data_IF_871138729573
#
_entry.id   IF_871138729573
#
_cell.length_a   1.000
_cell.length_b   1.000
_cell.length_c   1.000
_cell.angle_alpha   90.00
_cell.angle_beta   90.00
_cell.angle_gamma   90.00
#
_symmetry.space_group_name_H-M   'P 1'
#
loop_
_entity.id
_entity.type
_entity.pdbx_description
1 polymer ?
#
# COMPACT_ATOMS: atom_id res chain seq x y z
N UNK A 1 -1.20 -37.13 -28.46
CA UNK A 1 -1.69 -36.74 -27.11
C UNK A 1 -1.41 -35.39 -27.17
N UNK A 2 -2.08 -34.36 -27.28
CA UNK A 2 -2.36 -33.28 -26.86
C UNK A 2 -1.79 -32.60 -25.59
N UNK A 3 -1.10 -31.80 -24.79
CA UNK A 3 -0.60 -31.80 -23.19
C UNK A 3 -2.47 -31.40 -22.87
N UNK A 4 -2.88 -32.47 -21.76
CA UNK A 4 -3.62 -31.70 -20.83
C UNK A 4 -3.69 -30.33 -20.00
N UNK A 5 -4.28 -29.59 -20.59
CA UNK A 5 -4.18 -28.22 -20.07
C UNK A 5 -5.65 -28.35 -18.39
N UNK A 6 -4.41 -28.07 -17.57
CA UNK A 6 -5.11 -28.63 -15.80
C UNK A 6 -6.54 -27.47 -15.60
N UNK A 7 -7.73 -27.97 -15.43
CA UNK A 7 -8.98 -26.68 -15.24
C UNK A 7 -8.35 -25.48 -14.40
N UNK A 8 -7.34 -25.75 -13.59
CA UNK A 8 -6.95 -24.62 -12.59
C UNK A 8 -6.06 -23.65 -13.17
N UNK A 9 -5.86 -23.46 -14.34
CA UNK A 9 -4.86 -22.67 -14.90
C UNK A 9 -5.78 -21.93 -16.19
N UNK A 10 -6.98 -22.76 -16.53
CA UNK A 10 -7.89 -22.03 -17.15
C UNK A 10 -8.94 -20.89 -16.00
N UNK A 11 -8.37 -20.65 -14.89
CA UNK A 11 -9.38 -20.34 -13.50
C UNK A 11 -8.87 -19.24 -13.30
N UNK A 12 -7.30 -19.38 -13.26
CA UNK A 12 -6.45 -18.48 -13.16
C UNK A 12 -6.15 -17.46 -14.21
N UNK A 13 -6.50 -17.69 -15.61
CA UNK A 13 -6.19 -16.53 -17.10
C UNK A 13 -7.90 -15.95 -16.74
N UNK A 14 -8.61 -16.50 -16.70
CA UNK A 14 -9.94 -15.85 -16.44
C UNK A 14 -10.08 -14.93 -15.52
N UNK A 15 -9.72 -14.79 -14.41
CA UNK A 15 -9.65 -14.32 -12.79
C UNK A 15 -8.38 -12.64 -13.20
N UNK A 16 -7.53 -13.01 -14.28
CA UNK A 16 -6.50 -11.90 -14.55
C UNK A 16 -7.19 -11.01 -16.02
N UNK A 17 -7.38 -9.72 -15.68
CA UNK A 17 -7.60 -9.01 -16.72
C UNK A 17 -6.33 -8.17 -17.34
N UNK A 18 -6.16 -8.42 -18.72
CA UNK A 18 -5.13 -7.67 -20.04
C UNK A 18 -5.89 -6.56 -20.32
N UNK A 19 -4.97 -6.15 -20.89
CA UNK A 19 -5.47 -4.64 -21.96
C UNK A 19 -5.02 -5.85 -23.50
N UNK A 20 -5.64 -5.81 -24.32
CA UNK A 20 -6.16 -5.61 -25.36
C UNK A 20 -6.39 -4.44 -26.49
N UNK A 21 -5.82 -4.60 -27.51
CA UNK A 21 -5.66 -3.15 -28.40
C UNK A 21 -6.69 -3.45 -29.16
N UNK A 22 -7.18 -2.32 -29.38
CA UNK A 22 -8.14 -2.38 -30.49
C UNK A 22 -7.78 -2.04 -31.87
N UNK A 23 -6.62 -1.69 -32.45
CA UNK A 23 -5.94 -1.27 -33.39
C UNK A 23 -4.44 -2.19 -32.83
N UNK A 24 -4.48 -2.95 -34.00
CA UNK A 24 -3.13 -3.69 -33.47
C UNK A 24 -1.62 -2.92 -33.68
N UNK A 25 -0.98 -3.08 -33.25
CA UNK A 25 -0.04 -2.37 -32.99
C UNK A 25 1.43 -3.13 -33.86
N UNK A 26 1.32 -4.08 -34.40
CA UNK A 26 2.42 -4.68 -35.56
C UNK A 26 1.69 -4.83 -36.89
N UNK A 27 2.42 -4.81 -38.01
CA UNK A 27 1.96 -4.88 -39.33
C UNK A 27 1.18 -5.91 -39.62
N UNK A 28 1.65 -7.34 -38.64
CA UNK A 28 0.98 -8.62 -39.16
C UNK A 28 -0.37 -8.75 -37.97
N UNK A 29 -0.52 -7.81 -37.24
CA UNK A 29 -0.99 -8.00 -35.81
C UNK A 29 -3.04 -7.86 -36.32
N UNK A 30 -3.52 -8.30 -36.03
CA UNK A 30 -5.17 -7.94 -36.01
C UNK A 30 -5.52 -6.38 -35.99
N UNK A 31 -6.50 -6.45 -36.74
CA UNK A 31 -6.74 -4.86 -37.41
C UNK A 31 -5.78 -3.44 -37.27
N UNK A 32 -4.49 -4.07 -37.68
CA UNK A 32 -3.25 -3.09 -38.03
C UNK A 32 -3.87 -2.02 -38.43
N UNK A 33 -3.83 -0.65 -38.57
CA UNK A 33 -3.56 0.44 -39.43
C UNK A 33 -2.54 1.17 -39.45
N UNK A 34 -2.30 1.16 -40.95
CA UNK A 34 -0.85 1.80 -41.35
C UNK A 34 -0.46 2.97 -41.53
N UNK A 35 -1.66 4.28 -41.13
CA UNK A 35 -1.55 5.50 -40.90
C UNK A 35 -1.45 6.17 -39.37
N UNK A 36 -2.40 5.02 -38.49
CA UNK A 36 -1.39 5.30 -37.49
C UNK A 36 0.21 5.45 -36.97
N UNK A 37 -0.04 6.25 -36.26
CA UNK A 37 1.40 6.51 -35.44
C UNK A 37 1.87 5.76 -34.62
N UNK A 38 2.72 5.83 -33.84
CA UNK A 38 3.37 5.00 -32.82
C UNK A 38 2.76 5.43 -31.23
N UNK A 39 2.61 6.68 -31.25
CA UNK A 39 2.27 7.21 -30.15
C UNK A 39 0.79 6.89 -29.86
N UNK A 40 -0.05 6.80 -31.07
CA UNK A 40 -1.57 6.75 -30.92
C UNK A 40 -1.79 4.89 -30.51
N UNK A 41 -0.79 4.25 -30.97
CA UNK A 41 -1.03 3.09 -30.83
C UNK A 41 -0.74 2.10 -29.12
N UNK A 42 0.12 3.48 -28.93
CA UNK A 42 0.43 3.33 -27.75
C UNK A 42 -0.61 3.92 -26.56
N UNK A 43 -1.65 5.08 -26.62
CA UNK A 43 -2.70 5.53 -26.23
C UNK A 43 -3.72 4.44 -25.41
N UNK A 44 -4.00 5.20 -23.87
CA UNK A 44 -5.15 4.10 -23.55
C UNK A 44 -6.26 4.15 -24.41
N UNK A 45 -6.47 5.31 -25.14
CA UNK A 45 -7.48 5.41 -25.93
C UNK A 45 -7.58 4.25 -27.11
N UNK A 46 -6.79 3.59 -27.56
CA UNK A 46 -6.45 2.42 -28.43
C UNK A 46 -6.68 0.88 -27.65
N UNK A 47 -6.82 1.26 -26.32
CA UNK A 47 -6.82 0.00 -25.63
C UNK A 47 -8.12 -0.78 -25.04
N UNK A 48 -8.83 -1.80 -24.89
CA UNK A 48 -9.58 -2.69 -24.08
C UNK A 48 -9.30 -3.38 -22.83
N UNK A 49 -9.94 -3.29 -22.32
CA UNK A 49 -9.65 -4.43 -20.65
C UNK A 49 -10.29 -5.51 -20.54
N UNK A 50 -9.58 -6.58 -20.91
CA UNK A 50 -10.58 -7.69 -21.10
C UNK A 50 -10.23 -9.17 -20.26
N UNK A 51 -10.76 -10.05 -19.61
CA UNK A 51 -10.38 -11.26 -18.94
C UNK A 51 -9.29 -11.89 -20.11
N UNK A 52 -8.24 -12.79 -19.05
CA UNK A 52 -7.60 -13.30 -19.81
C UNK A 52 -7.40 -14.04 -21.05
N UNK A 53 -8.74 -14.92 -21.07
CA UNK A 53 -9.67 -15.97 -22.20
C UNK A 53 -10.03 -14.92 -23.27
N UNK A 54 -10.79 -13.59 -23.08
CA UNK A 54 -11.34 -12.69 -24.45
C UNK A 54 -10.31 -12.33 -24.52
N UNK A 55 -8.95 -11.24 -23.82
CA UNK A 55 -8.34 -11.02 -24.26
C UNK A 55 -7.46 -11.67 -26.10
N UNK A 56 -7.18 -12.52 -24.80
CA UNK A 56 -6.18 -13.66 -25.98
C UNK A 56 -7.35 -14.31 -27.44
N UNK A 57 -8.48 -14.24 -26.93
CA UNK A 57 -9.68 -15.15 -28.36
C UNK A 57 -9.65 -13.10 -29.12
N UNK A 58 -9.81 -12.26 -29.02
CA UNK A 58 -10.13 -11.39 -29.56
C UNK A 58 -8.31 -10.45 -30.36
N UNK A 59 -7.54 -10.84 -30.00
CA UNK A 59 -5.83 -10.66 -30.64
C UNK A 59 -5.52 -11.83 -31.38
N UNK A 60 -6.22 -13.50 -31.08
CA UNK A 60 -5.43 -14.39 -32.07
C UNK A 60 -6.27 -14.84 -33.06
N UNK A 61 -7.44 -13.73 -33.28
CA UNK A 61 -8.81 -14.13 -34.44
C UNK A 61 -8.37 -13.27 -36.14
N UNK A 62 -6.81 -12.90 -36.04
CA UNK A 62 -6.59 -12.50 -37.15
C UNK A 62 -7.63 -10.83 -37.26
N UNK A 63 -8.93 -10.74 -36.55
CA UNK A 63 -9.46 -9.11 -36.78
C UNK A 63 -10.93 -9.41 -36.89
N UNK A 64 -11.31 -10.55 -38.14
CA UNK A 64 -12.37 -10.11 -38.83
C UNK A 64 -13.91 -10.62 -37.67
N UNK A 65 -13.46 -11.05 -36.57
CA UNK A 65 -14.52 -11.43 -35.51
C UNK A 65 -14.84 -10.28 -34.14
N UNK A 66 -13.79 -9.57 -34.22
CA UNK A 66 -13.93 -8.40 -33.86
C UNK A 66 -13.37 -7.20 -34.31
N UNK A 67 -14.24 -6.50 -35.28
CA UNK A 67 -14.01 -5.09 -35.95
C UNK A 67 -13.59 -3.79 -34.61
N UNK A 68 -12.81 -3.05 -34.85
CA UNK A 68 -12.44 -1.75 -34.45
C UNK A 68 -13.75 -0.77 -33.97
N UNK A 69 -14.44 -1.17 -35.13
CA UNK A 69 -15.95 -0.47 -34.24
C UNK A 69 -16.89 -1.11 -33.64
N UNK A 70 -16.57 -2.21 -33.20
CA UNK A 70 -17.24 -3.17 -32.01
C UNK A 70 -16.49 -2.91 -31.06
N UNK A 71 -15.07 -3.57 -31.09
CA UNK A 71 -14.05 -3.15 -29.92
C UNK A 71 -14.15 -1.96 -29.03
N UNK A 72 -14.73 -0.40 -29.95
CA UNK A 72 -14.59 0.87 -29.21
C UNK A 72 -15.79 0.71 -28.95
N UNK A 73 -17.08 0.25 -29.43
CA UNK A 73 -18.87 -0.04 -28.30
C UNK A 73 -18.39 -0.88 -27.17
N UNK A 74 -17.36 -1.48 -27.37
CA UNK A 74 -17.77 -2.38 -26.07
C UNK A 74 -16.99 -2.04 -24.97
N UNK A 75 -15.94 -1.10 -25.25
CA UNK A 75 -14.70 -0.26 -24.32
C UNK A 75 -15.93 0.97 -24.04
N UNK A 76 -16.57 1.59 -24.91
CA UNK A 76 -17.44 2.93 -24.03
C UNK A 76 -18.38 2.62 -23.86
N UNK A 77 -19.11 1.26 -24.00
CA UNK A 77 -20.52 0.99 -23.43
C UNK A 77 -19.71 0.37 -21.86
N UNK A 78 -18.80 -0.28 -21.89
CA UNK A 78 -18.35 -0.68 -19.99
C UNK A 78 -18.15 0.65 -19.48
N UNK A 79 -17.09 1.33 -20.31
CA UNK A 79 -17.08 2.87 -19.37
C UNK A 79 -17.89 3.62 -18.91
N UNK A 80 -18.97 3.98 -19.88
CA UNK A 80 -20.11 4.84 -19.25
C UNK A 80 -21.04 3.73 -18.39
N UNK A 81 -20.87 2.33 -18.50
CA UNK A 81 -21.61 1.70 -17.11
C UNK A 81 -20.84 1.65 -16.12
N UNK A 82 -19.76 1.75 -15.88
CA UNK A 82 -18.51 2.14 -14.60
C UNK A 82 -18.38 3.25 -14.30
N UNK A 83 -19.01 4.44 -15.12
CA UNK A 83 -19.04 5.68 -14.39
C UNK A 83 -20.61 5.62 -13.92
N UNK A 84 -21.43 5.27 -14.34
CA UNK A 84 -22.73 5.46 -13.69
C UNK A 84 -22.62 4.69 -12.48
N UNK A 85 -22.07 3.59 -12.65
CA UNK A 85 -21.97 2.78 -11.50
C UNK A 85 -21.19 3.45 -10.47
N UNK A 86 -20.11 4.10 -10.53
CA UNK A 86 -19.43 4.89 -10.22
C UNK A 86 -20.01 6.63 -9.37
N UNK A 87 -21.26 6.48 -10.07
CA UNK A 87 -21.72 8.01 -9.81
C UNK A 87 -23.18 6.91 -8.71
N UNK A 88 -23.56 6.18 -9.03
CA UNK A 88 -24.99 5.17 -8.19
C UNK A 88 -24.35 5.33 -6.69
N UNK A 89 -25.38 6.10 -5.95
CA UNK A 89 -25.49 6.30 -4.43
C UNK A 89 -25.32 4.48 -4.02
N UNK A 90 -25.96 3.66 -5.04
CA UNK A 90 -26.47 2.32 -4.58
C UNK A 90 -25.81 1.30 -4.36
N UNK A 91 -24.52 1.41 -5.30
CA UNK A 91 -23.24 1.01 -4.76
C UNK A 91 -22.43 1.00 -3.56
N UNK A 92 -21.94 -0.05 -2.97
CA UNK A 92 -21.64 -0.10 -1.49
C UNK A 92 -19.98 0.54 -2.04
N UNK A 93 -19.49 0.38 -3.28
CA UNK A 93 -18.05 0.89 -3.62
C UNK A 93 -17.50 2.21 -3.07
N UNK A 94 -18.65 3.19 -3.25
CA UNK A 94 -18.28 4.37 -3.37
C UNK A 94 -17.57 5.23 -2.01
N UNK A 95 -18.91 4.62 -1.12
CA UNK A 95 -17.97 4.57 0.50
C UNK A 95 -16.98 3.86 0.89
N UNK A 96 -16.80 2.50 0.61
CA UNK A 96 -15.17 2.21 0.51
C UNK A 96 -14.42 2.51 0.22
N UNK A 97 -14.37 2.88 -1.05
CA UNK A 97 -13.00 3.90 -1.58
C UNK A 97 -12.68 4.90 -1.37
N UNK A 98 -13.88 5.76 -0.66
CA UNK A 98 -14.34 7.35 -0.14
C UNK A 98 -13.15 6.92 1.57
N UNK A 99 -13.53 5.63 1.76
CA UNK A 99 -12.78 5.06 3.60
C UNK A 99 -11.49 4.96 3.26
N UNK A 100 -11.51 4.44 2.12
CA UNK A 100 -9.99 3.57 1.90
C UNK A 100 -9.05 5.06 1.58
N UNK A 101 -9.58 5.81 0.83
CA UNK A 101 -8.91 7.41 0.77
C UNK A 101 -8.89 7.87 1.66
N UNK A 102 -9.48 7.95 2.40
CA UNK A 102 -9.72 8.47 3.59
C UNK A 102 -8.16 8.44 4.88
N UNK A 103 -8.77 6.48 5.04
CA UNK A 103 -7.87 6.18 5.94
C UNK A 103 -6.16 6.09 5.23
N UNK A 104 -6.48 6.08 3.67
CA UNK A 104 -4.89 6.38 3.29
C UNK A 104 -3.90 7.90 3.62
N UNK A 105 -4.97 8.80 3.61
CA UNK A 105 -4.50 10.23 4.29
C UNK A 105 -4.05 10.36 5.44
N UNK A 106 -4.63 9.58 6.30
CA UNK A 106 -4.59 9.40 7.76
C UNK A 106 -3.31 8.61 8.22
N UNK A 107 -2.98 7.29 7.43
CA UNK A 107 -2.06 6.53 7.31
C UNK A 107 -0.39 7.64 7.23
N UNK A 108 -0.87 8.62 5.51
CA UNK A 108 0.06 9.54 5.62
C UNK A 108 0.63 10.11 6.25
N UNK A 109 0.00 10.93 7.26
CA UNK A 109 -0.44 12.01 8.56
C UNK A 109 0.81 11.30 9.52
N UNK A 110 0.51 9.64 10.13
CA UNK A 110 0.87 8.87 10.92
C UNK A 110 2.40 8.44 10.49
N UNK A 111 2.74 8.47 9.49
CA UNK A 111 4.13 8.35 8.96
C UNK A 111 4.92 9.46 8.80
N UNK A 112 4.55 10.74 8.32
CA UNK A 112 4.70 11.75 9.21
C UNK A 112 5.23 12.34 10.23
N UNK A 113 3.98 11.97 11.16
CA UNK A 113 4.58 12.03 12.88
C UNK A 113 5.67 11.29 13.06
N UNK A 114 5.53 9.90 12.89
CA UNK A 114 6.66 9.48 12.91
C UNK A 114 8.06 9.76 12.52
N UNK A 115 8.28 9.98 11.43
CA UNK A 115 9.35 10.47 10.86
C UNK A 115 9.89 11.58 11.31
N UNK A 116 8.78 12.73 12.01
CA UNK A 116 9.20 13.45 12.71
C UNK A 116 10.02 13.17 14.06
N UNK A 117 10.20 12.25 14.57
CA UNK A 117 10.39 11.07 16.22
C UNK A 117 11.80 10.82 15.80
N UNK A 118 12.92 11.42 16.30
CA UNK A 118 14.31 10.94 15.99
C UNK A 118 14.49 9.87 16.77
N UNK A 119 13.57 9.78 18.07
CA UNK A 119 13.71 8.67 18.87
C UNK A 119 13.22 7.43 18.50
N UNK A 120 12.37 7.55 16.93
CA UNK A 120 12.26 6.20 16.64
C UNK A 120 13.30 5.57 15.28
N UNK A 121 14.54 6.51 14.67
CA UNK A 121 15.44 6.11 13.99
C UNK A 121 16.30 6.69 13.84
N UNK A 122 16.82 7.37 14.76
CA UNK A 122 18.60 7.77 15.30
C UNK A 122 19.11 6.60 15.99
N UNK A 123 20.43 6.20 16.38
CA UNK A 123 20.92 5.68 17.10
C UNK A 123 20.72 5.99 18.26
N UNK A 124 20.59 5.08 18.87
CA UNK A 124 20.30 4.58 20.46
C UNK A 124 21.37 5.71 21.26
N UNK A 125 22.13 5.71 20.94
CA UNK A 125 23.77 6.66 21.56
C UNK A 125 23.68 7.66 21.50
N UNK A 126 22.96 8.18 20.33
CA UNK A 126 22.96 9.99 20.14
C UNK A 126 21.49 10.34 21.15
N UNK A 127 20.83 9.65 21.51
CA UNK A 127 19.52 9.64 21.98
C UNK A 127 19.42 10.53 23.71
N UNK A 128 18.79 11.69 23.61
CA UNK A 128 18.54 12.27 25.12
C UNK A 128 17.18 12.18 26.09
N UNK A 129 17.06 11.28 26.55
CA UNK A 129 15.88 10.36 27.11
C UNK A 129 15.35 11.44 27.78
N UNK A 130 15.46 12.77 28.18
CA UNK A 130 14.31 13.75 28.57
C UNK A 130 13.51 13.95 27.23
N UNK A 131 13.68 14.37 26.12
CA UNK A 131 13.75 14.43 24.38
C UNK A 131 12.84 12.97 24.28
N UNK A 132 13.21 11.42 24.46
CA UNK A 132 12.66 10.84 23.85
C UNK A 132 11.44 10.16 24.58
N UNK A 133 11.53 10.42 26.14
CA UNK A 133 9.81 10.61 26.70
C UNK A 133 9.33 11.45 26.64
N UNK A 134 9.41 12.83 26.41
CA UNK A 134 8.98 13.68 25.95
C UNK A 134 7.61 13.33 24.44
N UNK A 135 8.83 12.95 23.46
CA UNK A 135 8.43 12.77 22.06
C UNK A 135 7.64 11.82 21.99
N UNK A 136 7.75 11.19 22.99
CA UNK A 136 6.86 9.16 23.21
C UNK A 136 5.34 9.91 23.46
N UNK A 137 5.55 11.03 24.62
CA UNK A 137 4.08 11.51 25.10
C UNK A 137 3.28 11.97 23.85
N UNK A 138 3.95 13.04 23.09
CA UNK A 138 3.54 13.38 21.61
C UNK A 138 3.06 12.84 21.27
N UNK A 139 3.81 11.52 20.93
CA UNK A 139 3.42 10.51 19.94
C UNK A 139 2.10 9.62 20.04
N UNK A 140 2.14 9.53 21.33
CA UNK A 140 0.77 8.61 22.11
C UNK A 140 -0.65 9.96 21.95
N UNK A 141 -0.50 11.37 22.06
CA UNK A 141 -1.73 12.04 21.82
C UNK A 141 -2.12 11.59 20.34
N UNK A 142 -0.98 12.22 19.34
CA UNK A 142 -0.98 12.06 17.87
C UNK A 142 -1.56 10.41 17.44
N UNK A 143 -1.22 9.48 17.98
CA UNK A 143 -2.31 8.51 17.84
C UNK A 143 -3.79 8.71 18.11
N UNK A 144 -4.39 9.08 19.12
CA UNK A 144 -5.30 9.39 19.75
C UNK A 144 -6.09 10.12 18.64
N UNK A 145 -5.31 11.22 18.14
CA UNK A 145 -5.94 12.19 17.37
C UNK A 145 -6.13 11.69 16.10
N UNK A 146 -5.30 10.71 15.49
CA UNK A 146 -5.48 9.77 13.84
C UNK A 146 -6.41 8.98 14.34
N UNK A 147 -6.81 8.36 15.63
CA UNK A 147 -7.50 7.16 15.89
C UNK A 147 -9.16 8.04 15.71
N UNK A 148 -9.47 9.77 16.07
CA UNK A 148 -10.68 10.26 16.20
C UNK A 148 -11.03 10.47 14.15
N UNK A 149 -9.59 10.93 14.00
CA UNK A 149 -9.77 11.28 12.40
C UNK A 149 -10.10 10.17 11.51
N UNK A 150 -9.91 9.09 11.45
CA UNK A 150 -9.90 7.50 10.72
C UNK A 150 -11.20 7.84 10.10
N UNK A 151 -11.59 6.98 9.05
CA UNK A 151 -12.70 6.06 8.79
C UNK A 151 -12.82 4.97 9.84
N UNK A 152 -14.33 4.41 9.54
CA UNK A 152 -14.41 3.21 10.32
C UNK A 152 -13.52 2.49 9.29
N UNK A 153 -12.52 1.37 10.49
CA UNK A 153 -11.57 0.36 10.28
C UNK A 153 -10.87 -0.20 11.33
N UNK A 154 -11.29 -1.57 11.61
CA UNK A 154 -10.65 -2.31 12.74
C UNK A 154 -9.22 -2.77 12.54
N UNK A 155 -8.66 -2.59 11.79
CA UNK A 155 -7.00 -3.27 11.75
C UNK A 155 -6.49 -1.76 11.86
N UNK A 156 -6.81 -0.95 10.82
CA UNK A 156 -6.25 0.39 11.51
C UNK A 156 -6.39 0.89 12.67
N UNK A 157 -7.23 0.77 13.69
CA UNK A 157 -7.68 1.07 14.56
C UNK A 157 -6.69 0.44 15.81
N UNK A 158 -6.70 -0.76 15.34
CA UNK A 158 -5.82 -1.62 16.03
C UNK A 158 -3.88 -1.65 15.90
N UNK A 159 -3.79 -1.25 14.83
CA UNK A 159 -2.32 -0.74 14.38
C UNK A 159 -2.51 0.66 15.07
N UNK A 160 -3.09 1.93 15.27
CA UNK A 160 -2.48 2.89 15.37
C UNK A 160 -2.54 2.80 16.88
N UNK A 161 -3.72 1.67 18.07
CA UNK A 161 -3.86 1.52 19.28
C UNK A 161 -2.45 1.03 20.03
N UNK A 162 -1.70 -0.16 19.00
CA UNK A 162 -0.84 -0.75 18.92
C UNK A 162 0.24 -0.08 19.11
N UNK A 163 0.95 1.29 17.92
CA UNK A 163 2.03 2.06 18.19
C UNK A 163 2.02 2.64 19.27
N UNK A 164 0.76 3.19 19.77
CA UNK A 164 0.86 4.05 20.80
C UNK A 164 0.87 3.15 22.68
N UNK A 165 0.63 1.97 22.12
CA UNK A 165 1.12 0.76 23.70
C UNK A 165 2.26 0.79 23.55
N UNK A 166 3.29 0.41 22.58
CA UNK A 166 4.57 0.02 22.03
C UNK A 166 5.32 1.57 22.74
N UNK A 167 4.73 2.39 22.58
CA UNK A 167 5.09 4.09 23.46
C UNK A 167 5.18 3.86 24.81
N UNK A 168 3.86 3.70 24.99
CA UNK A 168 3.46 3.52 26.73
C UNK A 168 4.29 2.10 27.10
N UNK A 169 4.27 0.92 27.22
CA UNK A 169 5.08 0.00 27.55
C UNK A 169 6.47 0.40 27.79
N UNK A 170 7.34 0.80 26.31
CA UNK A 170 8.67 1.69 26.94
C UNK A 170 8.76 2.52 28.08
N UNK A 171 7.53 3.95 28.35
CA UNK A 171 7.60 4.26 29.03
C UNK A 171 7.29 3.86 30.78
N UNK A 172 6.42 2.26 30.87
CA UNK A 172 6.62 1.55 31.62
C UNK A 172 7.46 0.99 32.20
N UNK A 173 8.49 0.52 31.28
CA UNK A 173 9.30 -0.16 31.57
C UNK A 173 11.01 0.04 32.12
N UNK A 174 10.86 1.86 31.67
CA UNK A 174 12.19 2.42 31.80
C UNK A 174 11.32 3.74 32.82
N UNK A 175 11.64 3.02 34.35
CA UNK A 175 11.70 4.40 35.33
C UNK A 175 12.78 5.29 34.96
N UNK A 176 12.28 6.72 34.57
CA UNK A 176 12.61 8.13 34.99
C UNK A 176 13.45 8.56 36.48
N UNK A 177 14.32 9.48 36.67
CA UNK A 177 14.48 9.84 37.56
C UNK A 177 14.17 11.17 37.08
N UNK A 178 13.99 12.34 38.43
CA UNK A 178 13.69 13.57 38.00
C UNK A 178 14.03 14.39 37.48
N UNK A 179 15.66 14.39 36.89
CA UNK A 179 16.57 14.72 35.62
C UNK A 179 15.47 14.19 34.53
N UNK A 180 14.61 12.91 33.87
CA UNK A 180 14.63 12.61 33.38
C UNK A 180 15.28 11.38 32.52
N UNK A 181 16.39 10.92 33.20
CA UNK A 181 17.39 10.28 32.94
C UNK A 181 17.05 8.67 33.30
N UNK A 182 16.91 7.50 32.59
CA UNK A 182 16.90 6.22 33.50
C UNK A 182 17.57 5.90 34.45
N UNK A 183 16.74 5.22 35.42
CA UNK A 183 17.30 5.19 36.86
C UNK A 183 18.11 4.40 36.57
N UNK A 184 17.80 2.80 35.46
CA UNK A 184 18.87 1.29 35.86
C UNK A 184 19.85 2.14 34.66
N UNK A 185 20.22 2.91 34.13
CA UNK A 185 21.03 3.13 33.37
C UNK A 185 20.68 2.99 31.86
N UNK A 186 21.65 3.52 30.88
CA UNK A 186 21.21 3.61 29.50
C UNK A 186 20.82 2.43 28.50
N UNK A 187 21.81 1.50 28.81
CA UNK A 187 21.89 0.51 28.03
C UNK A 187 20.59 -0.53 28.27
N UNK A 188 20.10 -0.71 29.52
CA UNK A 188 18.63 -1.52 30.13
C UNK A 188 17.54 -0.63 28.95
N UNK A 189 17.52 0.79 29.22
CA UNK A 189 16.65 1.80 28.81
C UNK A 189 16.79 1.65 26.82
N UNK A 190 17.74 1.55 26.28
CA UNK A 190 17.88 1.44 25.07
C UNK A 190 17.50 0.00 24.32
N UNK A 191 17.54 -1.19 24.97
CA UNK A 191 16.77 -2.31 25.07
C UNK A 191 15.78 -2.19 24.55
N UNK A 192 14.63 -1.72 25.68
CA UNK A 192 13.64 -1.13 25.47
C UNK A 192 13.23 -0.50 24.25
N UNK A 193 14.07 0.75 24.17
CA UNK A 193 13.55 1.55 22.41
C UNK A 193 13.83 0.66 21.08
N UNK A 194 14.60 -0.16 21.36
CA UNK A 194 14.97 -1.20 20.44
C UNK A 194 14.10 -1.92 19.81
N UNK A 195 13.13 -3.10 20.99
CA UNK A 195 11.93 -3.11 21.19
C UNK A 195 10.99 -2.47 20.61
N UNK A 196 10.88 -1.58 21.12
CA UNK A 196 9.35 -0.34 20.99
C UNK A 196 9.42 -0.05 19.04
N UNK A 197 10.75 0.13 18.69
CA UNK A 197 11.15 0.48 17.57
C UNK A 197 10.95 -0.93 16.22
N UNK A 198 11.29 -2.13 17.06
CA UNK A 198 10.68 -3.02 16.23
C UNK A 198 9.15 -3.61 15.91
N UNK A 199 8.30 -3.49 16.79
CA UNK A 199 7.17 -2.93 17.48
C UNK A 199 6.45 -2.59 16.38
N UNK A 200 6.78 -1.24 16.39
CA UNK A 200 5.98 0.12 15.53
C UNK A 200 6.56 -0.30 14.06
N UNK A 201 8.11 -0.86 13.59
CA UNK A 201 8.48 -1.37 12.08
C UNK A 201 7.46 -2.09 11.43
N UNK A 202 7.04 -3.35 12.61
CA UNK A 202 6.35 -4.01 11.64
C UNK A 202 4.99 -3.33 11.05
N UNK A 203 4.42 -2.84 12.25
CA UNK A 203 2.74 -2.03 11.82
C UNK A 203 3.38 -0.93 10.90
N UNK A 204 4.52 -0.59 10.46
CA UNK A 204 4.49 1.18 9.54
C UNK A 204 4.60 -0.18 8.16
N UNK A 205 5.40 -1.35 8.40
CA UNK A 205 5.39 -2.49 6.98
C UNK A 205 4.10 -2.83 6.34
N UNK A 206 3.35 -3.12 7.97
CA UNK A 206 2.19 -3.56 7.51
C UNK A 206 1.24 -2.66 6.74
N UNK A 207 0.93 -1.49 7.37
CA UNK A 207 0.27 -0.08 6.71
C UNK A 207 0.87 0.05 5.10
N UNK A 208 2.18 0.43 5.42
CA UNK A 208 2.53 0.44 3.58
C UNK A 208 2.20 -0.42 2.30
N UNK A 209 2.19 -1.65 3.01
CA UNK A 209 1.55 -2.66 1.93
C UNK A 209 0.18 -2.62 1.80
N UNK A 210 -0.71 -2.56 3.22
CA UNK A 210 -1.95 -2.17 2.80
C UNK A 210 -2.86 -0.87 1.78
N UNK A 211 -2.16 -0.16 2.32
CA UNK A 211 -2.51 1.77 2.13
C UNK A 211 -2.08 1.76 0.22
N UNK A 212 -0.90 0.94 0.10
CA UNK A 212 0.10 1.08 -0.86
C UNK A 212 0.78 2.07 -0.57
N UNK A 213 1.09 3.09 -0.11
CA UNK A 213 2.05 4.04 0.42
C UNK A 213 3.58 3.87 0.56
N UNK A 214 4.17 4.49 -0.06
CA UNK A 214 5.65 4.24 -0.07
C UNK A 214 6.53 4.92 1.57
N UNK A 215 6.99 4.26 3.06
CA UNK A 215 8.17 4.63 3.60
C UNK A 215 8.84 5.46 3.58
N UNK A 216 8.39 6.53 4.68
CA UNK A 216 9.70 7.77 4.57
C UNK A 216 11.05 7.35 4.69
N UNK A 217 12.17 8.01 4.02
CA UNK A 217 13.71 7.01 4.11
C UNK A 217 13.78 7.56 5.26
N UNK A 218 13.05 8.57 6.30
CA UNK A 218 13.73 8.10 7.70
C UNK A 218 13.32 7.08 8.58
N UNK A 219 12.31 6.37 7.93
CA UNK A 219 11.40 5.03 8.57
C UNK A 219 12.24 3.68 8.04
N UNK A 220 12.83 4.10 6.44
CA UNK A 220 13.52 2.99 6.44
C UNK A 220 15.10 2.80 6.94
N UNK A 221 15.67 3.17 7.74
CA UNK A 221 16.52 2.98 8.20
C UNK A 221 16.99 1.42 8.45
N UNK A 222 18.33 1.17 9.42
CA UNK A 222 18.53 -0.74 9.37
C UNK A 222 17.96 -1.08 10.67
N UNK A 223 18.04 0.05 11.60
CA UNK A 223 17.43 -0.26 12.87
C UNK A 223 15.87 -1.15 12.78
N UNK A 224 15.41 -0.77 11.46
CA UNK A 224 13.95 -1.91 11.42
C UNK A 224 14.21 -3.20 10.82
N UNK A 225 15.32 -3.38 10.31
CA UNK A 225 15.53 -4.55 9.04
C UNK A 225 16.86 -5.44 9.73
N UNK A 226 17.29 -5.08 11.22
CA UNK A 226 18.50 -6.12 11.55
C UNK A 226 17.52 -6.91 12.54
N UNK A 227 16.55 -7.55 12.23
CA UNK A 227 15.76 -9.33 12.53
C UNK A 227 16.87 -10.09 12.04
N UNK A 228 18.43 -10.09 11.79
CA UNK A 228 19.15 -11.35 11.24
C UNK A 228 20.55 -10.76 11.91
N UNK A 229 20.65 -11.80 13.16
CA UNK A 229 22.14 -11.95 13.34
C UNK A 229 23.24 -10.77 13.98
N UNK A 230 23.45 -10.62 14.79
CA UNK A 230 24.84 -10.15 15.38
C UNK A 230 24.46 -11.22 16.84
N UNK A 231 25.53 -12.04 17.18
CA UNK A 231 25.56 -13.21 18.47
C UNK A 231 25.71 -12.42 19.73
N UNK A 232 25.30 -12.68 20.33
CA UNK A 232 25.03 -12.67 21.88
C UNK A 232 26.68 -12.95 21.88
N UNK A 233 27.74 -12.49 22.84
CA UNK A 233 28.37 -12.54 23.52
C UNK A 233 27.74 -13.44 25.02
#
# INVERSE_FOLDING_TARGET
MGPEVKTGDVLLKSNIGKFAHIQGREFASARHDADMTDEQRSEPANAIFLCGVCHDLVDNNSGPGYSVALLTLWRDDHTAKVRRLLASPRLPLLPELMRLEHNAKVVQQVFDILADKRSLHYSVHMELWPHVIKALRNLRSEMNRALREMADDDQLRKDLKAIGAAARNLMKNVIVGDDGWPSKGEIHANQHLDVMREEIGSIVNRLAKTYNIPIPHELQLPTWTLGVGLGRP
#
